data_IF_809812342737
#
_entry.id   IF_809812342737
#
_cell.length_a   1.000
_cell.length_b   1.000
_cell.length_c   1.000
_cell.angle_alpha   90.00
_cell.angle_beta   90.00
_cell.angle_gamma   90.00
#
_symmetry.space_group_name_H-M   'P 1'
#
loop_
_entity.id
_entity.type
_entity.pdbx_description
1 polymer ?
#
# COMPACT_ATOMS: atom_id res chain seq x y z
N UNK A 1 -21.13 -17.19 15.50
CA UNK A 1 -22.29 -16.75 14.79
C UNK A 1 -21.86 -16.88 13.10
N UNK A 2 -22.81 -18.02 12.23
CA UNK A 2 -22.54 -17.70 11.06
C UNK A 2 -23.28 -16.51 10.20
N UNK A 3 -22.36 -16.33 8.93
CA UNK A 3 -23.07 -15.23 8.09
C UNK A 3 -24.71 -14.81 7.87
N UNK A 4 -25.07 -16.25 7.63
CA UNK A 4 -26.28 -16.09 7.59
C UNK A 4 -27.36 -15.81 9.42
N UNK A 5 -26.89 -16.09 10.34
CA UNK A 5 -27.83 -15.36 11.79
C UNK A 5 -27.54 -13.92 11.59
N UNK A 6 -26.10 -13.18 11.41
CA UNK A 6 -26.19 -12.10 11.45
C UNK A 6 -27.05 -11.26 10.55
N UNK A 7 -27.47 -11.86 8.87
CA UNK A 7 -28.14 -11.11 8.48
C UNK A 7 -29.87 -10.96 8.55
N UNK A 8 -30.26 -11.98 9.08
CA UNK A 8 -31.66 -12.32 10.30
C UNK A 8 -31.44 -11.48 10.70
N UNK A 9 -30.61 -11.16 11.50
CA UNK A 9 -30.79 -9.98 12.67
C UNK A 9 -31.18 -8.55 12.14
N UNK A 10 -30.51 -8.29 11.13
CA UNK A 10 -30.53 -7.14 10.54
C UNK A 10 -31.54 -7.01 9.91
N UNK A 11 -32.02 -7.94 8.87
CA UNK A 11 -33.49 -7.98 8.64
C UNK A 11 -34.59 -7.92 9.54
N UNK A 12 -34.37 -8.79 10.71
CA UNK A 12 -35.13 -8.01 12.24
C UNK A 12 -35.23 -7.03 12.48
N UNK A 13 -34.26 -5.68 12.16
CA UNK A 13 -34.37 -4.43 12.69
C UNK A 13 -33.02 -3.87 13.81
N UNK A 14 -32.31 -4.86 13.94
CA UNK A 14 -31.35 -4.87 15.02
C UNK A 14 -30.56 -4.01 13.92
N UNK A 15 -29.45 -2.88 14.94
CA UNK A 15 -28.77 -2.06 14.34
C UNK A 15 -27.10 -3.09 14.19
N UNK A 16 -26.57 -2.52 13.54
CA UNK A 16 -24.80 -3.00 13.00
C UNK A 16 -24.10 -2.59 14.82
N UNK A 17 -24.78 -1.28 15.49
CA UNK A 17 -24.21 -1.02 16.58
C UNK A 17 -24.18 -2.17 17.78
N UNK A 18 -25.78 -2.83 17.57
CA UNK A 18 -26.19 -3.67 18.91
C UNK A 18 -25.26 -4.99 18.52
N UNK A 19 -25.37 -5.57 17.39
CA UNK A 19 -24.53 -6.72 17.15
C UNK A 19 -22.86 -6.57 17.03
N UNK A 20 -22.01 -5.20 17.30
CA UNK A 20 -21.19 -4.92 18.22
C UNK A 20 -20.52 -5.16 19.31
N UNK A 21 -21.71 -4.77 19.65
CA UNK A 21 -22.01 -4.52 21.38
C UNK A 21 -22.25 -6.48 21.77
N UNK A 22 -23.48 -6.97 21.06
CA UNK A 22 -23.88 -8.30 21.51
C UNK A 22 -22.11 -9.57 21.24
N UNK A 23 -21.22 -8.84 20.10
CA UNK A 23 -20.62 -9.83 18.92
C UNK A 23 -19.55 -9.68 19.89
N UNK A 24 -19.43 -8.15 20.44
CA UNK A 24 -17.80 -7.99 20.97
C UNK A 24 -16.73 -7.56 19.40
N UNK A 25 -17.52 -7.81 18.86
CA UNK A 25 -16.46 -7.57 17.49
C UNK A 25 -17.29 -6.33 16.66
N UNK A 26 -16.05 -5.58 16.17
CA UNK A 26 -16.58 -4.06 15.33
C UNK A 26 -17.24 -4.71 14.42
N UNK A 27 -17.90 -3.55 14.13
CA UNK A 27 -18.67 -3.51 12.86
C UNK A 27 -18.18 -3.49 11.12
N UNK A 28 -16.91 -3.17 11.44
CA UNK A 28 -15.75 -3.83 10.07
C UNK A 28 -15.59 -5.13 10.09
N UNK A 29 -15.74 -5.65 10.92
CA UNK A 29 -15.22 -7.28 11.03
C UNK A 29 -16.39 -8.28 10.34
N UNK A 30 -17.72 -7.89 10.78
CA UNK A 30 -18.95 -7.85 10.86
C UNK A 30 -19.32 -7.86 9.20
N UNK A 31 -18.85 -6.39 8.39
CA UNK A 31 -19.05 -6.45 7.21
C UNK A 31 -18.50 -7.46 6.14
N UNK A 32 -16.91 -7.58 6.72
CA UNK A 32 -15.93 -8.26 6.04
C UNK A 32 -16.42 -10.14 6.17
N UNK A 33 -16.96 -10.32 7.64
CA UNK A 33 -17.58 -11.93 7.28
C UNK A 33 -18.98 -11.78 6.34
N UNK A 34 -19.54 -11.33 6.17
CA UNK A 34 -20.86 -10.83 5.23
C UNK A 34 -20.40 -10.78 3.74
N UNK A 35 -19.54 -10.11 3.89
CA UNK A 35 -18.57 -10.19 2.02
C UNK A 35 -17.77 -11.10 1.81
N UNK A 36 -17.15 -12.30 2.69
CA UNK A 36 -16.68 -13.59 2.57
C UNK A 36 -17.85 -14.61 2.40
N UNK A 37 -19.08 -14.46 2.80
CA UNK A 37 -20.18 -15.48 2.61
C UNK A 37 -20.20 -15.20 1.31
N UNK A 38 -19.90 -14.43 0.86
CA UNK A 38 -21.36 -13.68 -0.83
C UNK A 38 -22.18 -12.96 -0.41
N UNK A 39 -22.21 -11.44 0.63
CA UNK A 39 -23.51 -10.88 0.69
C UNK A 39 -22.46 -9.38 0.23
N UNK A 40 -23.65 -8.99 -0.61
CA UNK A 40 -23.36 -7.55 -0.84
C UNK A 40 -24.27 -6.80 -0.47
N UNK A 41 -24.12 -5.47 -0.07
CA UNK A 41 -25.14 -4.81 0.42
C UNK A 41 -25.80 -3.67 -0.46
N UNK A 42 -27.00 -4.12 -0.98
CA UNK A 42 -27.65 -2.94 -1.74
C UNK A 42 -29.29 -2.92 -1.46
N UNK A 43 -29.90 -1.88 -2.41
CA UNK A 43 -30.81 -1.13 -1.52
C UNK A 43 -31.11 -1.60 -0.17
N UNK A 44 -29.93 -0.60 0.76
CA UNK A 44 -29.98 -0.60 2.05
C UNK A 44 -29.95 -2.28 2.74
N UNK A 45 -30.13 -3.26 1.90
CA UNK A 45 -30.20 -4.38 2.56
C UNK A 45 -29.07 -5.31 2.55
N UNK A 46 -28.47 -6.01 3.21
CA UNK A 46 -27.56 -7.30 2.83
C UNK A 46 -28.36 -8.31 2.17
N UNK A 47 -27.91 -8.56 0.87
CA UNK A 47 -28.80 -10.07 -0.78
C UNK A 47 -27.29 -10.87 -0.48
N UNK A 48 -27.53 -11.83 -0.32
CA UNK A 48 -26.84 -12.83 -1.26
C UNK A 48 -26.76 -12.12 -2.50
N UNK A 49 -25.52 -12.27 -3.53
CA UNK A 49 -25.76 -12.55 -4.61
C UNK A 49 -26.41 -13.79 -5.53
N UNK A 50 -26.78 -13.53 -6.33
CA UNK A 50 -27.67 -14.70 -7.12
C UNK A 50 -26.43 -14.73 -7.86
N UNK A 51 -26.25 -16.53 -8.28
CA UNK A 51 -24.90 -16.52 -9.25
C UNK A 51 -24.13 -17.76 -8.34
N UNK A 52 -24.41 -17.92 -7.01
CA UNK A 52 -23.58 -19.10 -6.42
C UNK A 52 -24.28 -19.89 -6.07
N UNK A 53 -24.58 -20.80 -7.05
CA UNK A 53 -25.08 -22.13 -6.36
C UNK A 53 -24.10 -22.47 -5.27
N UNK A 54 -25.40 -22.75 -3.99
CA UNK A 54 -24.31 -23.80 -3.09
C UNK A 54 -24.11 -25.13 -3.60
N UNK A 55 -23.02 -25.75 -4.11
CA UNK A 55 -22.95 -26.59 -4.29
C UNK A 55 -22.40 -27.07 -2.88
N UNK A 56 -22.87 -28.10 -2.52
CA UNK A 56 -22.99 -29.06 -1.16
C UNK A 56 -21.62 -29.56 -1.93
N UNK A 57 -20.35 -29.59 -0.51
CA UNK A 57 -18.95 -29.70 -0.85
C UNK A 57 -19.24 -31.39 -1.40
N UNK A 58 -19.06 -31.72 -1.98
CA UNK A 58 -18.15 -32.82 -2.64
C UNK A 58 -16.87 -32.14 -2.50
N UNK A 59 -16.30 -33.22 -1.06
CA UNK A 59 -15.02 -33.01 -0.92
C UNK A 59 -14.05 -33.67 -2.06
N UNK A 60 -13.57 -33.05 -2.83
CA UNK A 60 -12.26 -32.90 -3.65
C UNK A 60 -11.22 -32.91 -2.45
N UNK A 61 -10.53 -33.34 -2.61
CA UNK A 61 -9.10 -33.24 -1.30
C UNK A 61 -8.53 -32.17 -2.43
N UNK A 62 -8.27 -30.66 -2.03
CA UNK A 62 -8.25 -29.59 -2.43
C UNK A 62 -6.74 -29.71 -1.71
N UNK A 63 -5.80 -30.04 -2.91
CA UNK A 63 -4.09 -30.53 -2.68
C UNK A 63 -4.14 -29.26 -1.58
N UNK A 64 -3.73 -29.75 -0.67
CA UNK A 64 -2.82 -28.94 0.63
C UNK A 64 -2.52 -27.41 0.28
N UNK A 65 -3.54 -26.36 0.40
CA UNK A 65 -2.66 -24.73 0.42
C UNK A 65 -1.29 -24.76 0.78
N UNK A 66 -0.22 -25.24 0.56
CA UNK A 66 0.86 -24.77 1.10
C UNK A 66 1.14 -23.35 1.58
N UNK A 67 0.94 -23.13 2.60
CA UNK A 67 0.75 -21.82 3.22
C UNK A 67 2.55 -21.30 3.03
N UNK A 68 2.54 -20.53 1.94
CA UNK A 68 4.00 -19.98 2.22
C UNK A 68 4.37 -19.18 3.49
N UNK A 69 5.74 -19.78 3.30
CA UNK A 69 6.60 -20.12 5.24
C UNK A 69 6.29 -17.73 5.07
N UNK A 70 7.25 -18.02 6.25
CA UNK A 70 7.46 -15.87 6.13
C UNK A 70 8.44 -15.88 5.21
N UNK A 71 9.13 -16.76 5.23
CA UNK A 71 10.44 -16.22 4.83
C UNK A 71 10.11 -16.32 3.05
N UNK A 72 9.39 -16.55 2.63
CA UNK A 72 8.59 -16.70 1.11
C UNK A 72 7.74 -15.88 1.41
N UNK A 73 6.92 -15.45 2.17
CA UNK A 73 6.15 -14.10 2.13
C UNK A 73 6.74 -12.92 2.00
N UNK A 74 8.07 -13.29 2.63
CA UNK A 74 9.46 -11.70 2.87
C UNK A 74 10.02 -11.23 1.45
N UNK A 75 10.50 -12.69 1.01
CA UNK A 75 11.28 -12.68 -0.76
C UNK A 75 10.24 -12.00 -1.99
N UNK A 76 8.87 -12.51 -1.66
CA UNK A 76 7.16 -12.24 -2.76
C UNK A 76 7.46 -10.79 -2.59
N UNK A 77 7.11 -10.09 -1.48
CA UNK A 77 7.17 -8.97 -1.15
C UNK A 77 8.66 -7.84 -1.28
N UNK A 78 9.31 -8.69 -1.21
CA UNK A 78 10.92 -8.18 -2.00
C UNK A 78 11.11 -8.00 -3.41
N UNK A 79 10.72 -9.63 -4.05
CA UNK A 79 10.89 -9.55 -5.42
C UNK A 79 9.39 -8.51 -6.05
N UNK A 80 7.81 -7.80 -5.47
CA UNK A 80 7.38 -7.66 -6.23
C UNK A 80 7.36 -6.11 -5.86
N UNK A 81 8.40 -5.89 -4.90
CA UNK A 81 8.89 -4.38 -4.69
C UNK A 81 9.84 -4.00 -6.18
N UNK A 82 11.02 -4.91 -6.23
CA UNK A 82 11.79 -4.93 -7.25
C UNK A 82 11.44 -5.00 -8.98
N UNK A 83 10.25 -5.90 -9.16
CA UNK A 83 9.10 -5.89 -10.29
C UNK A 83 9.00 -4.38 -10.49
N UNK A 84 8.31 -3.78 -9.64
CA UNK A 84 7.30 -2.97 -9.32
C UNK A 84 8.41 -1.55 -9.67
N UNK A 85 9.66 -1.58 -9.18
CA UNK A 85 10.41 -0.48 -9.40
C UNK A 85 11.23 -0.37 -10.96
N UNK A 86 11.00 -1.80 -11.06
CA UNK A 86 11.47 -2.09 -12.81
C UNK A 86 11.20 -1.11 -13.64
N UNK A 87 9.41 -1.61 -13.30
CA UNK A 87 8.02 -1.32 -14.91
C UNK A 87 8.52 0.45 -14.29
N UNK A 88 8.81 0.73 -13.15
CA UNK A 88 8.69 2.41 -13.33
C UNK A 88 10.26 2.51 -13.67
N UNK A 89 11.76 2.33 -13.60
CA UNK A 89 12.80 2.93 -14.37
C UNK A 89 12.83 2.80 -15.68
N UNK A 90 11.92 1.66 -16.45
CA UNK A 90 11.72 2.06 -17.59
C UNK A 90 11.06 3.52 -18.28
N UNK A 91 10.32 3.96 -17.50
CA UNK A 91 9.58 4.96 -18.15
C UNK A 91 10.27 6.33 -17.63
N UNK A 92 11.40 6.08 -16.51
CA UNK A 92 11.90 7.52 -16.54
C UNK A 92 13.18 7.66 -16.79
N UNK A 93 14.00 6.50 -16.69
CA UNK A 93 15.73 6.21 -17.31
C UNK A 93 15.86 6.88 -18.87
N UNK A 94 14.59 6.59 -19.55
CA UNK A 94 14.79 7.71 -20.96
C UNK A 94 14.20 9.32 -21.24
N UNK A 95 13.83 9.66 -19.63
CA UNK A 95 13.77 10.77 -20.22
C UNK A 95 14.97 11.87 -18.98
N UNK A 96 15.88 10.98 -18.27
CA UNK A 96 16.98 12.04 -17.52
C UNK A 96 18.17 11.71 -17.77
N UNK A 97 18.57 10.40 -18.40
CA UNK A 97 20.02 10.38 -18.71
C UNK A 97 20.37 11.23 -20.34
N UNK A 98 20.89 12.00 -19.43
CA UNK A 98 21.96 13.01 -19.91
C UNK A 98 23.26 12.81 -19.44
N UNK A 99 24.54 12.98 -20.32
CA UNK A 99 25.50 12.30 -20.43
C UNK A 99 26.64 12.63 -19.37
N UNK A 100 27.66 11.88 -19.06
CA UNK A 100 28.75 11.84 -17.84
C UNK A 100 28.73 11.24 -16.45
N UNK A 101 28.50 10.03 -16.12
CA UNK A 101 29.06 9.43 -15.16
C UNK A 101 28.29 9.28 -13.70
N UNK A 102 27.59 10.58 -13.51
CA UNK A 102 27.29 10.53 -12.39
C UNK A 102 25.68 10.18 -12.52
N UNK A 103 25.84 9.31 -10.74
CA UNK A 103 24.93 8.41 -10.82
C UNK A 103 23.63 9.37 -10.69
N UNK A 104 22.38 8.55 -11.72
CA UNK A 104 20.76 9.29 -11.77
C UNK A 104 20.65 9.48 -10.22
N UNK A 105 19.09 10.46 -10.46
CA UNK A 105 19.14 10.57 -8.66
C UNK A 105 18.50 9.36 -7.87
N UNK A 106 17.96 8.54 -8.62
CA UNK A 106 17.24 7.80 -7.87
C UNK A 106 18.43 6.19 -7.42
N UNK A 107 19.26 6.41 -8.23
CA UNK A 107 20.17 5.29 -7.95
C UNK A 107 21.07 6.12 -6.68
N UNK A 108 21.28 7.15 -6.64
CA UNK A 108 21.85 8.20 -5.54
C UNK A 108 20.88 7.84 -4.37
N UNK A 109 19.57 8.20 -4.75
CA UNK A 109 18.94 7.66 -3.07
C UNK A 109 18.48 6.59 -2.80
N UNK A 110 19.03 5.62 -3.54
CA UNK A 110 19.18 4.08 -3.15
C UNK A 110 20.76 3.60 -2.54
N UNK A 111 21.19 4.12 -2.44
CA UNK A 111 22.49 4.35 -2.35
C UNK A 111 22.99 5.07 -0.64
N UNK A 112 21.83 5.80 -0.64
CA UNK A 112 21.95 7.01 0.92
C UNK A 112 21.62 5.02 1.80
N UNK A 113 22.58 5.33 2.92
CA UNK A 113 22.62 4.69 3.95
C UNK A 113 21.49 4.71 4.73
N UNK A 114 20.59 3.89 4.86
CA UNK A 114 19.27 4.14 5.95
C UNK A 114 19.95 3.59 7.12
N UNK A 115 20.93 3.57 7.79
CA UNK A 115 21.50 3.33 8.51
C UNK A 115 22.01 4.24 9.39
N UNK A 116 22.37 5.12 9.08
CA UNK A 116 23.07 6.45 9.24
C UNK A 116 22.06 7.03 10.06
N UNK A 117 22.73 7.50 11.27
CA UNK A 117 22.14 8.70 12.60
C UNK A 117 21.91 9.81 11.51
N UNK A 118 20.80 10.07 11.38
CA UNK A 118 20.09 11.44 11.36
C UNK A 118 19.62 12.08 12.19
N UNK A 119 19.79 13.95 12.01
CA UNK A 119 19.53 14.66 13.16
C UNK A 119 18.25 15.16 12.03
N UNK A 120 16.82 15.70 12.77
CA UNK A 120 15.77 16.24 12.25
C UNK A 120 16.47 17.71 12.28
N UNK A 121 16.23 18.39 10.87
CA UNK A 121 16.11 19.94 10.78
C UNK A 121 14.93 20.18 10.26
N UNK A 122 14.71 21.82 10.75
CA UNK A 122 13.40 22.49 10.14
C UNK A 122 13.37 23.57 9.60
N UNK A 123 13.86 23.33 7.74
CA UNK A 123 14.25 24.13 6.99
C UNK A 123 12.88 25.12 6.56
N UNK A 124 12.83 26.32 6.64
CA UNK A 124 12.06 26.90 5.93
C UNK A 124 11.93 27.55 4.19
N UNK A 125 10.92 26.73 2.90
CA UNK A 125 11.42 27.23 1.89
C UNK A 125 10.47 27.81 1.56
N UNK A 126 10.29 28.59 0.47
CA UNK A 126 9.25 29.81 0.06
C UNK A 126 7.85 28.79 -0.38
N UNK A 127 6.67 29.10 -0.41
CA UNK A 127 5.81 28.53 -1.07
C UNK A 127 5.52 28.31 -2.58
N UNK A 128 6.13 29.29 -3.30
CA UNK A 128 6.40 28.55 -4.96
C UNK A 128 7.51 27.29 -5.04
N UNK A 129 8.49 27.75 -4.70
CA UNK A 129 9.48 26.55 -4.46
C UNK A 129 9.16 25.45 -3.72
N UNK A 130 8.82 25.18 -2.85
CA UNK A 130 7.37 24.35 -1.65
C UNK A 130 6.82 23.51 -3.07
N UNK A 131 5.89 24.78 -3.54
CA UNK A 131 4.59 23.44 -4.63
C UNK A 131 5.29 23.18 -5.67
N UNK A 132 6.52 23.72 -6.08
CA UNK A 132 7.18 22.86 -7.63
C UNK A 132 7.85 22.08 -6.92
N UNK A 133 8.39 21.64 -6.03
CA UNK A 133 9.20 20.24 -5.18
C UNK A 133 7.55 19.56 -5.10
N UNK A 134 7.02 19.85 -4.29
CA UNK A 134 5.67 18.73 -4.00
C UNK A 134 5.32 18.43 -5.42
N UNK A 135 4.58 19.12 -6.63
CA UNK A 135 4.36 18.72 -8.08
C UNK A 135 5.46 17.61 -8.74
N UNK A 136 6.84 18.03 -8.49
CA UNK A 136 7.84 16.91 -8.95
C UNK A 136 7.89 15.74 -8.09
N UNK A 137 7.58 15.48 -7.22
CA UNK A 137 7.25 14.47 -6.20
C UNK A 137 6.31 13.91 -6.13
N UNK A 138 5.14 14.60 -6.46
CA UNK A 138 4.05 13.63 -6.75
C UNK A 138 4.27 13.07 -8.87
N UNK A 139 4.72 13.93 -9.48
CA UNK A 139 4.86 13.56 -10.91
C UNK A 139 6.20 12.40 -10.72
N UNK A 140 6.77 12.32 -10.89
CA UNK A 140 8.21 11.06 -10.03
C UNK A 140 7.49 9.99 -8.85
N UNK A 141 6.64 10.28 -8.45
CA UNK A 141 5.97 8.73 -7.60
C UNK A 141 6.82 8.63 -6.49
N UNK A 142 7.78 9.81 -6.12
CA UNK A 142 8.57 9.69 -4.70
C UNK A 142 8.05 10.76 -3.49
N UNK A 143 6.94 10.49 -3.17
CA UNK A 143 6.41 11.41 -2.12
C UNK A 143 6.89 11.22 -0.90
N UNK A 144 7.51 9.69 -0.50
CA UNK A 144 7.89 9.92 0.29
C UNK A 144 9.45 9.93 0.96
N UNK A 145 10.02 10.32 -0.32
CA UNK A 145 11.56 10.66 -0.11
C UNK A 145 12.06 12.40 0.00
N UNK A 146 11.12 12.79 0.15
CA UNK A 146 11.55 14.25 0.25
C UNK A 146 12.86 15.01 1.39
N UNK A 147 13.43 14.10 2.18
CA UNK A 147 14.08 14.19 3.30
C UNK A 147 15.49 14.09 2.37
N UNK A 148 15.53 12.40 1.69
CA UNK A 148 16.18 12.20 1.06
C UNK A 148 17.17 12.67 -0.46
N UNK A 149 15.77 13.32 -0.78
CA UNK A 149 16.36 14.25 -2.03
C UNK A 149 16.86 15.97 -2.09
N UNK A 150 16.21 16.23 -0.36
CA UNK A 150 16.99 17.42 0.19
C UNK A 150 18.44 17.24 0.29
N UNK A 151 18.37 16.20 1.31
CA UNK A 151 20.04 15.49 1.53
C UNK A 151 21.14 15.62 0.17
N UNK A 152 20.81 14.94 -1.06
CA UNK A 152 21.21 14.73 -2.12
C UNK A 152 21.79 16.21 -2.40
N UNK A 153 20.53 17.33 -2.55
CA UNK A 153 21.05 18.53 -3.22
C UNK A 153 21.70 19.18 -2.28
N UNK A 154 21.79 19.18 -1.18
CA UNK A 154 22.47 19.44 0.25
C UNK A 154 23.69 18.93 -0.29
N UNK A 155 23.94 17.96 -0.48
CA UNK A 155 25.66 17.00 -0.51
C UNK A 155 25.78 17.60 -2.09
N UNK A 156 25.43 18.17 -2.95
CA UNK A 156 25.18 18.72 -4.42
C UNK A 156 26.28 19.84 -3.87
N UNK A 157 25.41 21.07 -3.28
CA UNK A 157 25.60 22.10 -3.13
C UNK A 157 26.65 22.37 -2.50
N UNK A 158 27.01 21.38 -1.16
CA UNK A 158 28.60 21.38 -0.72
C UNK A 158 29.59 21.03 -1.27
N UNK A 159 29.64 19.85 -2.09
CA UNK A 159 30.44 19.17 -2.63
C UNK A 159 30.62 20.45 -4.17
N UNK A 160 30.02 21.58 -4.38
CA UNK A 160 29.88 22.87 -5.66
C UNK A 160 30.76 23.29 -5.01
N UNK A 161 30.62 23.82 -3.82
CA UNK A 161 31.44 25.09 -3.14
C UNK A 161 31.72 25.03 -1.44
N UNK A 162 32.69 23.85 -1.48
CA UNK A 162 33.60 23.13 0.13
C UNK A 162 34.87 22.94 -1.01
N UNK A 163 35.37 24.22 -1.62
CA UNK A 163 36.75 23.87 -2.24
C UNK A 163 37.48 24.56 -1.31
#
# INVERSE_FOLDING_TARGET
MKAKEIVEQLEQGKMMKELEVELNISQSTIRTRLKKAGYTHDDGKWQLREGIEMDEKISVPIATKEKFTHEEIVFLKKFAKEQLENEFRDNITNEFADEENELNLFERIRNIDEDENRERNNIFISESVHDEFTEFLKVSKLKNQKSLIVEIALIDFLKKYNK
#
